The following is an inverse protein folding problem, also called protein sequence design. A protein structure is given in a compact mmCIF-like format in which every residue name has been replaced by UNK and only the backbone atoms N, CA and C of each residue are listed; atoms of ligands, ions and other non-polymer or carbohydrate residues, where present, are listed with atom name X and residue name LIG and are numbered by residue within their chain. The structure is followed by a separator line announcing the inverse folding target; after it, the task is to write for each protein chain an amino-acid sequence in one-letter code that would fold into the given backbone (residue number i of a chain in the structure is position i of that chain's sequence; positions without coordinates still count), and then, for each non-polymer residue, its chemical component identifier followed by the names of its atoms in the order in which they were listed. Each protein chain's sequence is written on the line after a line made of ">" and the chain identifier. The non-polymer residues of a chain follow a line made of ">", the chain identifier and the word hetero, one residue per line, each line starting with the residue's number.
data_IF_972946834965
#
_entry.id   IF_972946834965
#
_cell.length_a   1.000
_cell.length_b   1.000
_cell.length_c   1.000
_cell.angle_alpha   90.00
_cell.angle_beta   90.00
_cell.angle_gamma   90.00
#
_symmetry.space_group_name_H-M   'P 1'
#
loop_
_entity.id
_entity.type
_entity.pdbx_description
1 polymer ?
#
# COMPACT_ATOMS: atom_id res chain seq x y z
N UNK A 1 -34.77 46.90 7.46
CA UNK A 1 -35.37 46.45 6.57
C UNK A 1 -34.70 46.76 5.59
N UNK A 2 -33.62 45.45 5.53
CA UNK A 2 -32.21 45.67 4.86
C UNK A 2 -32.57 44.75 3.43
N UNK A 3 -32.48 45.10 2.60
CA UNK A 3 -32.06 44.82 1.25
C UNK A 3 -31.16 43.60 0.50
N UNK A 4 -32.07 42.63 0.27
CA UNK A 4 -31.28 41.20 -0.42
C UNK A 4 -30.82 41.73 -1.94
N UNK A 5 -29.83 41.75 -2.02
CA UNK A 5 -29.61 41.46 -3.46
C UNK A 5 -28.01 40.79 -3.40
N UNK A 6 -28.37 39.97 -4.08
CA UNK A 6 -27.39 38.31 -4.30
C UNK A 6 -26.04 38.54 -5.49
N UNK A 7 -25.35 38.50 -5.46
CA UNK A 7 -23.83 38.07 -5.87
C UNK A 7 -23.24 36.18 -5.24
N UNK A 8 -24.08 35.56 -6.05
CA UNK A 8 -23.61 34.26 -6.10
C UNK A 8 -22.54 33.94 -6.99
N UNK A 9 -20.89 35.12 -6.71
CA UNK A 9 -18.94 34.78 -6.76
C UNK A 9 -19.02 33.65 -6.58
N UNK A 10 -19.15 32.65 -7.02
CA UNK A 10 -19.04 31.24 -7.64
C UNK A 10 -17.47 31.77 -8.73
N UNK A 11 -16.24 31.92 -7.72
CA UNK A 11 -15.65 31.97 -8.22
C UNK A 11 -14.87 30.96 -9.14
N UNK A 12 -14.57 30.89 -10.56
CA UNK A 12 -15.03 29.63 -11.22
C UNK A 12 -13.31 29.43 -11.28
N UNK A 13 -12.86 28.64 -10.53
CA UNK A 13 -11.78 28.09 -10.32
C UNK A 13 -11.46 27.51 -11.46
N UNK A 14 -10.17 28.58 -12.12
CA UNK A 14 -8.97 28.23 -12.89
C UNK A 14 -9.26 26.52 -13.06
N UNK A 15 -9.57 25.99 -14.43
CA UNK A 15 -9.44 25.12 -15.10
C UNK A 15 -7.99 24.42 -15.06
N UNK A 16 -7.85 23.42 -14.14
CA UNK A 16 -6.85 22.73 -14.10
C UNK A 16 -5.35 22.37 -15.68
N UNK A 17 -4.40 23.33 -15.50
CA UNK A 17 -3.56 23.90 -16.30
C UNK A 17 -3.44 22.16 -16.83
N UNK A 18 -4.25 21.48 -17.73
CA UNK A 18 -3.44 20.07 -18.51
C UNK A 18 -1.73 20.47 -18.70
N UNK A 19 -1.16 20.14 -17.74
CA UNK A 19 0.41 19.96 -18.07
C UNK A 19 0.55 19.55 -19.51
N UNK A 20 0.74 19.55 -20.40
CA UNK A 20 1.19 18.65 -21.67
C UNK A 20 1.90 17.40 -21.20
N UNK A 21 1.00 16.42 -21.53
CA UNK A 21 1.72 15.32 -21.65
C UNK A 21 2.74 14.48 -21.78
N UNK A 22 4.21 14.58 -20.47
CA UNK A 22 5.49 14.41 -20.92
C UNK A 22 5.82 13.32 -21.73
N UNK A 23 6.95 13.56 -22.99
CA UNK A 23 7.01 12.25 -24.13
C UNK A 23 7.00 11.20 -23.02
N UNK A 24 6.27 10.16 -23.63
CA UNK A 24 6.13 8.65 -22.81
C UNK A 24 7.52 8.51 -23.77
N UNK A 25 9.00 8.44 -22.67
CA UNK A 25 10.23 7.75 -23.15
C UNK A 25 10.24 6.70 -22.90
N UNK A 26 10.03 5.69 -24.07
CA UNK A 26 9.96 4.35 -24.08
C UNK A 26 11.21 3.61 -23.63
N UNK A 27 11.69 4.39 -22.25
CA UNK A 27 12.93 3.56 -21.77
C UNK A 27 12.17 2.05 -21.15
N UNK A 28 12.60 1.21 -21.44
CA UNK A 28 12.48 -0.16 -21.10
C UNK A 28 12.51 -0.13 -19.49
N UNK A 29 11.24 -0.19 -18.77
CA UNK A 29 11.85 -0.25 -17.63
C UNK A 29 11.74 -1.82 -17.25
N UNK A 30 12.38 -1.95 -16.15
CA UNK A 30 11.93 -3.41 -16.16
C UNK A 30 11.32 -4.23 -15.68
N UNK A 31 11.12 -5.29 -16.25
CA UNK A 31 9.80 -5.78 -16.77
C UNK A 31 9.61 -6.18 -14.95
N UNK A 32 8.25 -6.00 -14.19
CA UNK A 32 7.59 -6.38 -12.47
C UNK A 32 8.25 -7.86 -12.58
N UNK A 33 8.71 -8.57 -11.06
CA UNK A 33 8.92 -9.47 -11.17
C UNK A 33 7.70 -10.43 -10.93
N UNK A 34 7.73 -11.65 -11.44
CA UNK A 34 6.25 -12.64 -11.23
C UNK A 34 6.39 -13.32 -9.92
N UNK A 35 7.45 -13.70 -9.29
CA UNK A 35 7.85 -14.24 -8.41
C UNK A 35 8.63 -13.87 -7.36
N UNK A 36 8.73 -14.02 -6.30
CA UNK A 36 9.92 -13.86 -5.28
C UNK A 36 11.48 -14.32 -5.70
N UNK A 37 11.96 -15.17 -6.32
CA UNK A 37 13.09 -15.77 -6.38
C UNK A 37 13.60 -14.94 -7.83
N UNK A 38 12.58 -14.10 -8.49
CA UNK A 38 13.09 -13.05 -9.58
C UNK A 38 13.37 -11.65 -8.65
N UNK A 39 12.93 -11.33 -7.78
CA UNK A 39 13.27 -9.98 -7.19
C UNK A 39 13.92 -10.32 -5.11
N UNK A 40 14.22 -11.25 -5.01
CA UNK A 40 14.87 -11.64 -4.18
C UNK A 40 16.28 -11.08 -4.03
N UNK A 41 16.78 -11.33 -5.10
CA UNK A 41 18.20 -10.08 -5.16
C UNK A 41 18.65 -8.82 -5.83
N UNK A 42 17.27 -8.51 -6.29
CA UNK A 42 17.36 -6.97 -6.71
C UNK A 42 17.42 -5.73 -5.66
N UNK A 43 17.39 -4.85 -6.42
CA UNK A 43 17.96 -3.37 -5.34
C UNK A 43 17.34 -2.89 -4.48
N UNK A 44 17.29 -2.63 -3.58
CA UNK A 44 17.17 -2.19 -1.77
C UNK A 44 16.93 -0.74 -1.81
N UNK A 45 15.89 0.05 -1.64
CA UNK A 45 14.65 0.17 -1.26
C UNK A 45 13.90 -0.43 -2.74
N UNK A 46 12.94 -1.03 -2.72
CA UNK A 46 12.20 -1.92 -3.83
C UNK A 46 11.34 -1.22 -4.58
N UNK A 47 11.77 -0.87 -5.95
CA UNK A 47 11.57 -0.20 -7.26
C UNK A 47 10.11 -0.45 -7.75
N UNK A 48 9.80 -1.58 -7.33
CA UNK A 48 8.37 -1.93 -7.47
C UNK A 48 7.26 -1.71 -7.01
N UNK A 49 6.98 -0.38 -6.89
CA UNK A 49 5.88 0.42 -5.54
C UNK A 49 4.10 -0.65 -5.88
N UNK A 50 4.11 -0.98 -7.16
CA UNK A 50 2.84 -1.88 -7.48
C UNK A 50 3.20 -3.08 -7.35
N UNK A 51 3.77 -3.75 -6.47
CA UNK A 51 3.81 -5.46 -5.71
C UNK A 51 2.58 -5.06 -4.86
N UNK A 52 2.09 -5.83 -4.55
CA UNK A 52 1.37 -6.37 -3.81
C UNK A 52 1.68 -6.59 -1.72
N UNK A 53 3.24 -6.72 -2.20
CA UNK A 53 4.15 -6.78 -0.60
C UNK A 53 4.75 -5.43 -0.55
N UNK A 54 4.32 -4.35 -1.57
CA UNK A 54 4.95 -3.63 -1.35
C UNK A 54 4.57 -2.40 0.17
N UNK A 55 5.10 -2.27 1.14
CA UNK A 55 4.77 -1.13 2.34
C UNK A 55 4.09 0.36 2.24
N UNK A 56 4.51 0.98 1.28
CA UNK A 56 4.14 2.23 0.49
C UNK A 56 3.06 2.49 0.01
N UNK A 57 1.90 1.57 -0.41
CA UNK A 57 0.70 1.32 -1.08
C UNK A 57 -0.10 0.24 -0.19
N UNK A 58 -1.18 1.05 0.22
CA UNK A 58 -2.42 -0.32 0.44
C UNK A 58 -3.39 0.08 0.30
N UNK A 59 -4.15 -0.67 -0.85
CA UNK A 59 -4.97 -0.98 -1.53
C UNK A 59 -6.18 -1.79 -0.91
N UNK A 60 -7.22 -0.76 -0.63
CA UNK A 60 -8.31 -1.61 0.28
C UNK A 60 -9.59 -1.49 -0.94
N UNK A 61 -9.99 -2.65 -1.35
CA UNK A 61 -11.70 -2.43 -2.46
C UNK A 61 -11.44 -1.33 -3.42
N UNK A 62 -11.31 -0.34 -3.34
CA UNK A 62 -11.22 1.11 -4.26
C UNK A 62 -11.09 2.26 -3.74
N UNK A 63 -10.48 1.83 -2.15
CA UNK A 63 -9.69 2.96 -2.11
C UNK A 63 -7.82 3.16 -2.12
N UNK A 64 -7.32 3.79 -2.34
CA UNK A 64 -5.77 3.74 -2.22
C UNK A 64 -5.30 4.79 -0.82
N UNK A 65 -4.69 4.00 0.18
CA UNK A 65 -4.30 4.75 0.88
C UNK A 65 -2.72 4.57 0.80
N UNK A 66 -1.77 5.85 0.65
CA UNK A 66 -0.94 6.00 0.30
C UNK A 66 -0.25 6.48 1.59
N UNK A 67 1.41 5.97 2.04
CA UNK A 67 2.07 6.51 3.00
C UNK A 67 1.99 7.82 2.70
N UNK A 68 2.65 9.39 3.60
CA UNK A 68 2.12 10.40 3.84
C UNK A 68 2.77 11.13 2.46
N UNK A 69 1.77 11.80 1.49
CA UNK A 69 1.98 12.43 0.36
C UNK A 69 3.07 12.73 -0.11
N UNK A 70 4.47 13.17 0.66
CA UNK A 70 5.55 14.04 0.65
C UNK A 70 6.71 13.18 0.35
N UNK A 71 6.46 11.76 0.94
CA UNK A 71 7.64 11.07 0.90
C UNK A 71 8.04 10.04 -0.03
N UNK A 72 9.26 10.12 -0.47
CA UNK A 72 10.15 9.67 -1.56
C UNK A 72 9.94 7.85 -0.90
N UNK A 73 9.64 6.92 -2.08
CA UNK A 73 9.64 5.31 -1.38
C UNK A 73 10.83 5.34 -1.54
N UNK A 74 12.03 5.71 -2.13
CA UNK A 74 13.43 5.27 -2.39
C UNK A 74 14.36 5.52 -0.97
N UNK A 75 13.64 5.99 -0.50
CA UNK A 75 14.15 6.53 1.16
C UNK A 75 13.66 5.69 2.41
N UNK A 76 12.47 4.58 1.79
CA UNK A 76 11.99 3.96 2.54
C UNK A 76 13.21 3.40 3.76
N UNK A 77 13.49 2.86 4.61
CA UNK A 77 14.37 1.49 5.24
C UNK A 77 13.29 0.56 4.87
N UNK A 78 12.33 -0.08 5.38
CA UNK A 78 11.58 -1.26 4.66
C UNK A 78 10.52 -1.02 3.35
N UNK A 79 11.08 -1.60 2.43
CA UNK A 79 10.05 -1.64 1.29
C UNK A 79 9.07 -2.97 0.93
N UNK A 80 9.17 -3.40 1.74
CA UNK A 80 8.92 -5.35 1.19
C UNK A 80 8.37 -6.03 2.31
N UNK A 81 7.29 -6.15 2.32
CA UNK A 81 6.87 -6.81 4.07
C UNK A 81 7.10 -8.44 3.99
N UNK A 82 7.70 -9.13 2.46
CA UNK A 82 8.00 -10.46 2.71
C UNK A 82 9.55 -10.36 3.19
N UNK A 83 10.59 -8.93 2.71
CA UNK A 83 11.59 -9.14 3.80
C UNK A 83 11.60 -9.19 4.85
N UNK A 84 11.05 -8.12 5.20
CA UNK A 84 10.67 -7.74 6.55
C UNK A 84 10.39 -9.14 7.67
N UNK A 85 9.57 -9.74 6.73
CA UNK A 85 9.36 -10.93 7.68
C UNK A 85 10.52 -12.24 7.22
N UNK A 86 11.38 -12.50 6.57
CA UNK A 86 12.61 -13.13 6.39
C UNK A 86 13.39 -12.82 7.42
N UNK A 87 13.86 -11.11 7.69
CA UNK A 87 14.72 -10.77 8.44
C UNK A 87 14.21 -10.98 9.99
N UNK A 88 12.80 -10.62 10.74
CA UNK A 88 12.47 -10.84 11.76
C UNK A 88 11.89 -11.77 12.38
N UNK A 89 10.99 -12.69 11.50
CA UNK A 89 10.74 -14.43 10.84
C UNK A 89 9.29 -14.32 12.31
N UNK A 90 9.33 -13.61 13.40
CA UNK A 90 7.93 -13.04 14.08
C UNK A 90 7.89 -11.65 14.77
N UNK A 91 6.82 -11.15 14.42
CA UNK A 91 7.06 -9.98 15.14
C UNK A 91 5.34 -9.62 16.42
N UNK A 92 5.72 -8.67 16.97
CA UNK A 92 4.83 -8.21 17.75
C UNK A 92 3.68 -7.41 16.96
N UNK A 93 2.59 -7.28 17.58
CA UNK A 93 1.16 -7.17 17.05
C UNK A 93 1.51 -5.61 17.10
N UNK A 94 2.55 -4.79 17.35
CA UNK A 94 2.23 -3.42 17.61
C UNK A 94 3.63 -3.52 16.48
N UNK A 95 4.21 -4.03 16.02
CA UNK A 95 5.45 -3.78 15.20
C UNK A 95 4.90 -3.74 13.80
N UNK A 96 3.98 -5.09 13.86
CA UNK A 96 3.21 -5.57 12.26
C UNK A 96 2.23 -3.82 12.35
N UNK A 97 2.19 -3.19 13.17
CA UNK A 97 0.85 -1.83 13.15
C UNK A 97 1.58 -0.79 12.71
N UNK A 98 2.99 -1.20 13.47
CA UNK A 98 3.58 -0.18 12.60
C UNK A 98 4.26 -0.24 11.21
N UNK A 99 5.02 -1.82 10.71
CA UNK A 99 5.52 -1.46 9.26
C UNK A 99 3.69 -1.45 8.56
N UNK A 100 2.54 -1.46 8.67
CA UNK A 100 1.74 -1.48 7.75
C UNK A 100 0.48 -0.61 7.98
N UNK A 101 1.04 0.53 8.89
CA UNK A 101 0.38 1.54 9.04
C UNK A 101 -1.10 1.00 9.52
N UNK A 102 -1.74 0.21 10.61
CA UNK A 102 -2.38 -0.12 10.63
C UNK A 102 -2.70 0.15 12.40
N UNK A 103 -4.02 0.00 13.04
CA UNK A 103 -4.31 0.16 14.55
C UNK A 103 -4.02 -1.72 14.84
N UNK A 104 -2.89 -1.58 15.84
CA UNK A 104 -2.71 -3.06 16.91
C UNK A 104 -3.81 -3.65 16.78
N UNK A 105 -4.95 -3.10 17.16
CA UNK A 105 -6.53 -3.64 16.77
C UNK A 105 -6.70 -4.50 15.75
N UNK A 106 -6.88 -3.45 14.55
CA UNK A 106 -7.19 -4.22 13.21
C UNK A 106 -5.72 -5.52 12.87
N UNK A 107 -4.44 -5.25 13.29
CA UNK A 107 -3.89 -6.32 13.35
C UNK A 107 -4.38 -7.47 13.99
N UNK A 108 -4.73 -7.51 15.25
CA UNK A 108 -5.17 -8.78 15.97
C UNK A 108 -6.24 -8.93 14.85
N UNK A 109 -7.72 -8.55 14.43
CA UNK A 109 -8.96 -8.66 13.66
C UNK A 109 -8.14 -9.64 12.68
N UNK A 110 -6.92 -9.19 12.27
CA UNK A 110 -6.53 -9.86 10.95
C UNK A 110 -6.35 -11.12 10.90
N UNK A 111 -5.31 -11.47 12.93
CA UNK A 111 -4.44 -12.60 12.83
C UNK A 111 -5.77 -13.70 13.05
N UNK A 112 -7.10 -13.09 13.85
CA UNK A 112 -8.02 -13.88 14.89
C UNK A 112 -8.35 -14.62 13.47
N UNK A 113 -9.14 -13.78 12.43
CA UNK A 113 -9.58 -14.20 11.49
C UNK A 113 -8.48 -15.32 10.40
N UNK A 114 -7.38 -15.23 10.15
CA UNK A 114 -5.99 -15.84 9.55
C UNK A 114 -6.31 -16.87 10.76
N UNK A 115 -6.27 -17.49 11.84
CA UNK A 115 -6.14 -18.69 12.26
C UNK A 115 -6.98 -19.31 12.30
N UNK A 116 -8.52 -18.83 12.46
CA UNK A 116 -9.96 -19.48 12.32
C UNK A 116 -9.52 -20.57 11.12
N UNK A 117 -9.49 -20.14 9.92
CA UNK A 117 -9.01 -20.33 8.30
C UNK A 117 -8.35 -21.41 8.40
N UNK A 118 -6.83 -21.11 8.77
CA UNK A 118 -5.58 -22.25 9.33
C UNK A 118 -6.23 -23.86 9.82
N UNK A 119 -7.12 -23.18 11.34
CA UNK A 119 -7.96 -23.84 12.25
C UNK A 119 -9.23 -25.01 11.39
N UNK A 120 -9.63 -24.14 10.57
CA UNK A 120 -10.66 -25.18 9.79
C UNK A 120 -10.32 -26.14 8.90
N UNK A 121 -9.61 -25.55 8.15
CA UNK A 121 -8.78 -26.24 6.59
C UNK A 121 -8.04 -27.60 7.38
N UNK A 122 -7.29 -27.65 8.40
CA UNK A 122 -6.78 -28.69 9.70
C UNK A 122 -7.45 -29.85 9.80
N UNK A 123 -9.17 -29.67 10.07
CA UNK A 123 -10.26 -30.35 10.74
C UNK A 123 -10.43 -30.92 9.41
N UNK A 124 -10.80 -30.80 8.60
CA UNK A 124 -11.41 -30.99 7.00
C UNK A 124 -10.40 -32.40 6.62
N UNK A 125 -9.22 -31.60 6.53
CA UNK A 125 -7.91 -33.30 6.09
C UNK A 125 -7.93 -34.03 7.15
N UNK A 126 -8.49 -34.28 8.17
CA UNK A 126 -8.77 -35.38 9.52
C UNK A 126 -9.82 -36.35 9.10
N UNK A 127 -10.80 -35.99 8.25
CA UNK A 127 -11.83 -36.88 8.18
C UNK A 127 -11.86 -37.34 7.28
N UNK A 128 -11.15 -37.65 5.82
CA UNK A 128 -10.68 -38.30 5.28
C UNK A 128 -9.72 -39.68 5.37
#
# INVERSE_FOLDING_TARGET
>A
MFDCTMTNNIERYPRPIIRQPRPIVREAYPCKPTNRLQCVYDERPCVFVSCRHHLFLDVMNKRIKIYPDDFDPTAMEDTCSLDVADECGGMRLEEIALHLNLSRERVRQIQDNALRKIMYTTKTSKDD
#
